data_IF_196727658710
#
_entry.id   IF_196727658710
#
_cell.length_a   1.000
_cell.length_b   1.000
_cell.length_c   1.000
_cell.angle_alpha   90.00
_cell.angle_beta   90.00
_cell.angle_gamma   90.00
#
_symmetry.space_group_name_H-M   'P 1'
#
loop_
_entity.id
_entity.type
_entity.pdbx_description
1 polymer ?
#
# COMPACT_ATOMS: atom_id res chain seq x y z
N UNK A 1 9.74 -39.81 -2.87
CA UNK A 1 10.47 -39.35 -4.06
C UNK A 1 12.00 -38.41 -3.57
N UNK A 2 12.84 -37.99 -4.29
CA UNK A 2 14.23 -36.93 -3.68
C UNK A 2 13.36 -35.72 -4.20
N UNK A 3 13.57 -34.73 -3.03
CA UNK A 3 13.49 -33.84 -3.45
C UNK A 3 14.46 -32.90 -4.67
N UNK A 4 13.65 -32.61 -5.95
CA UNK A 4 14.05 -31.59 -6.74
C UNK A 4 14.78 -29.88 -6.44
N UNK A 5 15.45 -29.38 -6.74
CA UNK A 5 16.11 -28.45 -6.05
C UNK A 5 15.37 -27.39 -6.36
N UNK A 6 14.88 -26.39 -5.49
CA UNK A 6 14.22 -25.18 -5.87
C UNK A 6 14.09 -24.49 -6.78
N UNK A 7 14.01 -24.41 -7.73
CA UNK A 7 13.91 -23.24 -8.67
C UNK A 7 13.97 -21.46 -8.23
N UNK A 8 15.09 -21.18 -8.91
CA UNK A 8 15.42 -19.80 -8.89
C UNK A 8 15.06 -19.00 -10.17
N UNK A 9 14.24 -17.95 -10.02
CA UNK A 9 13.71 -16.75 -11.31
C UNK A 9 14.71 -16.14 -11.43
N UNK A 10 14.57 -15.90 -13.24
CA UNK A 10 15.15 -14.14 -13.37
C UNK A 10 14.48 -13.42 -13.21
N UNK A 11 14.15 -12.09 -13.23
CA UNK A 11 13.74 -10.28 -12.99
C UNK A 11 12.01 -11.17 -13.88
N UNK A 12 12.54 -11.12 -15.37
CA UNK A 12 11.77 -11.03 -15.82
C UNK A 12 10.64 -12.35 -16.16
N UNK A 13 11.32 -13.36 -15.81
CA UNK A 13 10.80 -14.67 -15.19
C UNK A 13 9.57 -14.71 -14.02
N UNK A 14 10.42 -13.76 -13.02
CA UNK A 14 9.55 -13.60 -11.60
C UNK A 14 8.47 -12.87 -11.94
N UNK A 15 8.65 -11.48 -12.71
CA UNK A 15 7.66 -10.53 -13.63
C UNK A 15 6.38 -11.19 -13.79
N UNK A 16 6.15 -12.10 -14.70
CA UNK A 16 5.93 -12.69 -15.89
C UNK A 16 4.65 -14.15 -15.08
N UNK A 17 5.34 -14.70 -14.05
CA UNK A 17 5.00 -15.62 -13.13
C UNK A 17 3.71 -14.75 -11.80
N UNK A 18 4.47 -13.60 -11.37
CA UNK A 18 3.57 -12.96 -10.76
C UNK A 18 2.06 -12.37 -11.46
N UNK A 19 2.25 -11.78 -12.38
CA UNK A 19 0.67 -11.53 -13.28
C UNK A 19 0.14 -13.05 -13.65
N UNK A 20 0.82 -14.24 -13.79
CA UNK A 20 -0.12 -15.26 -13.90
C UNK A 20 -0.65 -15.90 -12.46
N UNK A 21 -0.15 -15.30 -11.22
CA UNK A 21 -0.48 -15.77 -10.12
C UNK A 21 -1.20 -14.85 -9.37
N UNK A 22 -2.33 -13.93 -10.17
CA UNK A 22 -2.62 -12.50 -9.43
C UNK A 22 -3.92 -13.80 -8.90
N UNK A 23 -4.30 -13.31 -7.64
CA UNK A 23 -5.61 -13.83 -7.00
C UNK A 23 -6.50 -13.27 -7.75
N UNK A 24 -7.90 -14.66 -8.00
CA UNK A 24 -9.51 -13.58 -8.87
C UNK A 24 -9.46 -12.53 -8.27
N UNK A 25 -10.04 -12.39 -6.69
CA UNK A 25 -10.37 -10.80 -6.18
C UNK A 25 -9.38 -9.29 -6.12
N UNK A 26 -7.93 -10.10 -6.74
CA UNK A 26 -7.71 -8.61 -7.18
C UNK A 26 -8.08 -7.89 -8.65
N UNK A 27 -8.78 -8.81 -9.32
CA UNK A 27 -9.45 -8.09 -10.43
C UNK A 27 -10.60 -6.68 -9.54
N UNK A 28 -10.77 -7.01 -8.66
CA UNK A 28 -11.13 -5.27 -7.82
C UNK A 28 -10.51 -4.48 -7.14
N UNK A 29 -9.38 -4.50 -7.26
CA UNK A 29 -8.01 -3.58 -7.58
C UNK A 29 -7.73 -2.76 -8.41
N UNK A 30 -7.76 -1.39 -8.28
CA UNK A 30 -7.38 -0.54 -9.64
C UNK A 30 -6.65 0.07 -9.37
N UNK A 31 -6.06 1.08 -8.99
CA UNK A 31 -4.54 1.33 -8.46
C UNK A 31 -3.82 1.31 -7.26
N UNK A 32 -2.58 1.18 -7.25
CA UNK A 32 -1.83 1.69 -6.27
C UNK A 32 -0.54 2.37 -6.20
N UNK A 33 -0.69 3.68 -5.59
CA UNK A 33 0.73 4.27 -5.15
C UNK A 33 1.35 3.91 -4.12
N UNK A 34 2.82 3.64 -4.26
CA UNK A 34 3.86 3.36 -3.19
C UNK A 34 5.10 3.92 -3.46
N UNK A 35 5.44 4.59 -2.41
CA UNK A 35 6.44 5.29 -2.05
C UNK A 35 7.83 4.78 -2.34
N UNK A 36 7.90 3.88 -1.98
CA UNK A 36 9.18 2.81 -2.68
C UNK A 36 9.27 2.68 -4.44
N UNK A 37 8.31 3.08 -4.56
CA UNK A 37 8.42 3.01 -6.37
C UNK A 37 8.48 4.65 -6.76
N UNK A 38 7.80 5.50 -5.89
CA UNK A 38 7.57 7.16 -6.11
C UNK A 38 6.26 7.46 -7.09
N UNK A 39 5.45 6.36 -6.98
CA UNK A 39 4.28 6.48 -8.02
C UNK A 39 3.27 5.10 -7.87
N UNK A 40 2.34 5.16 -9.07
CA UNK A 40 1.10 4.86 -9.17
C UNK A 40 1.10 3.45 -10.29
N UNK A 41 0.89 2.38 -9.63
CA UNK A 41 0.88 1.16 -10.59
C UNK A 41 -0.79 1.16 -10.90
N UNK A 42 -1.15 0.45 -12.29
CA UNK A 42 -2.25 -0.01 -12.08
C UNK A 42 -2.85 -2.05 -12.90
N UNK A 43 -1.20 -2.33 -12.69
CA UNK A 43 -1.17 -3.94 -12.79
C UNK A 43 -1.28 -4.28 -10.92
N UNK A 44 -1.98 -5.08 -10.90
CA UNK A 44 -2.54 -6.07 -9.81
C UNK A 44 -1.13 -7.01 -9.04
N UNK A 45 -0.46 -7.42 -10.24
CA UNK A 45 0.73 -8.01 -10.10
C UNK A 45 1.90 -7.10 -9.70
N UNK A 46 1.86 -6.08 -9.59
CA UNK A 46 2.88 -5.15 -9.20
C UNK A 46 2.81 -3.81 -7.95
N UNK A 47 1.35 -4.42 -7.47
CA UNK A 47 0.75 -3.79 -6.28
C UNK A 47 1.09 -4.13 -4.77
N UNK A 48 2.23 -4.16 -4.77
CA UNK A 48 3.40 -4.91 -3.84
C UNK A 48 3.59 -4.45 -2.77
N UNK A 49 3.93 -4.83 -1.79
CA UNK A 49 4.80 -4.33 -0.71
C UNK A 49 5.80 -5.73 -0.15
N UNK A 50 7.10 -4.38 0.29
CA UNK A 50 8.06 -5.26 0.08
C UNK A 50 8.19 -6.06 1.56
N UNK A 51 8.73 -7.86 1.42
CA UNK A 51 8.67 -8.13 2.48
C UNK A 51 9.63 -7.93 3.98
N UNK A 52 11.03 -7.09 3.46
CA UNK A 52 11.84 -5.88 4.64
C UNK A 52 10.85 -4.78 5.35
N UNK A 53 9.64 -4.69 5.04
CA UNK A 53 8.70 -3.42 5.51
C UNK A 53 8.37 -4.20 7.12
N UNK A 54 8.40 -3.13 8.15
CA UNK A 54 8.40 -3.73 9.28
C UNK A 54 6.60 -3.99 9.37
N UNK A 55 5.81 -3.05 8.65
CA UNK A 55 4.39 -3.22 8.47
C UNK A 55 4.23 -4.55 7.85
N UNK A 56 4.60 -5.52 7.04
CA UNK A 56 4.31 -6.70 6.58
C UNK A 56 5.13 -7.55 7.96
N UNK A 57 6.51 -8.07 8.30
CA UNK A 57 7.20 -8.83 9.42
C UNK A 57 6.91 -8.49 10.88
N UNK A 58 6.17 -6.90 11.17
CA UNK A 58 5.88 -6.94 12.61
C UNK A 58 4.82 -6.05 12.76
N UNK A 59 4.09 -6.05 12.38
CA UNK A 59 2.58 -5.41 11.91
C UNK A 59 2.63 -3.37 12.39
N UNK A 60 4.13 -2.98 12.11
CA UNK A 60 4.59 -1.57 12.98
C UNK A 60 4.01 -0.70 11.71
N UNK A 61 2.46 -0.55 11.18
CA UNK A 61 1.98 -0.05 10.50
C UNK A 61 0.55 0.64 11.10
N UNK A 62 -0.09 1.87 10.07
CA UNK A 62 -1.30 2.37 10.59
C UNK A 62 -2.02 2.49 9.55
N UNK A 63 -3.32 2.51 9.02
CA UNK A 63 -3.95 2.45 8.06
C UNK A 63 -5.30 3.03 8.25
N UNK A 64 -5.94 3.64 6.93
CA UNK A 64 -7.25 4.61 7.20
C UNK A 64 -8.37 4.12 5.80
N UNK A 65 -9.49 4.68 5.97
CA UNK A 65 -10.14 4.35 4.30
C UNK A 65 -11.11 5.49 4.05
N UNK A 66 -11.19 5.89 3.12
CA UNK A 66 -12.53 7.21 2.37
C UNK A 66 -12.86 6.14 1.42
N UNK A 67 -14.41 6.55 1.67
CA UNK A 67 -15.27 6.42 0.77
C UNK A 67 -15.06 7.45 -0.78
N UNK A 68 -15.06 6.58 -1.69
CA UNK A 68 -15.02 7.26 -3.26
C UNK A 68 -16.44 7.20 -3.38
N UNK A 69 -17.07 8.12 -3.63
CA UNK A 69 -18.87 8.19 -4.20
C UNK A 69 -18.73 9.22 -4.97
N UNK A 70 -19.54 8.69 -6.49
CA UNK A 70 -19.85 9.57 -7.27
C UNK A 70 -18.65 10.82 -7.49
N UNK A 71 -17.37 10.11 -7.93
CA UNK A 71 -15.86 10.83 -8.08
C UNK A 71 -15.77 11.58 -6.58
N UNK A 72 -16.13 11.46 -5.72
CA UNK A 72 -15.86 12.38 -4.33
C UNK A 72 -15.17 11.88 -3.32
N UNK A 73 -14.25 11.95 -2.75
CA UNK A 73 -14.11 11.25 -1.41
C UNK A 73 -14.63 11.73 -0.56
N UNK A 74 -15.28 11.35 0.50
CA UNK A 74 -15.63 11.62 1.51
C UNK A 74 -14.87 12.08 2.89
N UNK A 75 -15.18 13.17 3.36
CA UNK A 75 -14.78 13.32 4.89
C UNK A 75 -13.11 12.79 4.73
N UNK A 76 -12.41 13.20 3.52
CA UNK A 76 -11.11 13.18 3.27
C UNK A 76 -10.21 13.63 4.26
N UNK A 77 -10.78 15.09 4.88
CA UNK A 77 -9.88 15.65 5.85
C UNK A 77 -9.85 15.03 7.39
N UNK A 78 -10.83 14.58 7.42
CA UNK A 78 -11.27 13.96 9.12
C UNK A 78 -10.63 12.68 9.14
N UNK A 79 -10.44 11.56 7.98
CA UNK A 79 -9.88 10.22 7.95
C UNK A 79 -8.66 10.88 8.06
N UNK A 80 -8.25 11.84 6.95
CA UNK A 80 -6.34 12.35 7.20
C UNK A 80 -5.94 12.82 8.57
N UNK A 81 -6.91 13.58 9.08
CA UNK A 81 -6.30 14.04 10.63
C UNK A 81 -6.42 12.73 11.76
N UNK A 82 -7.75 11.87 11.46
CA UNK A 82 -7.46 10.67 11.87
C UNK A 82 -6.66 9.44 11.79
N UNK A 83 -5.81 9.77 10.57
CA UNK A 83 -4.21 8.66 10.29
C UNK A 83 -3.62 9.50 10.44
N UNK A 84 -3.34 10.93 10.51
CA UNK A 84 -1.98 11.33 11.23
C UNK A 84 -2.15 11.43 12.79
N UNK A 85 -3.28 11.55 13.50
CA UNK A 85 -3.16 11.03 15.07
C UNK A 85 -3.05 9.30 15.38
N UNK A 86 -2.83 8.70 14.98
CA UNK A 86 -2.57 7.20 14.82
C UNK A 86 -1.75 7.23 14.02
N UNK A 87 -0.87 7.58 13.32
CA UNK A 87 0.94 7.53 12.85
C UNK A 87 1.55 8.16 14.41
N UNK A 88 1.05 9.15 14.72
CA UNK A 88 1.38 9.89 15.72
C UNK A 88 1.86 9.19 17.35
N UNK A 89 1.06 7.99 17.34
CA UNK A 89 0.33 7.60 18.66
C UNK A 89 1.06 6.09 18.29
N UNK A 90 1.36 5.95 17.21
CA UNK A 90 2.22 4.68 16.39
C UNK A 90 3.76 5.14 16.22
N UNK A 91 4.17 6.00 17.05
CA UNK A 91 5.52 6.31 16.35
C UNK A 91 5.89 6.57 15.09
N UNK A 92 5.35 6.33 14.47
CA UNK A 92 6.01 6.26 12.97
C UNK A 92 5.50 7.92 12.09
N UNK A 93 6.31 8.80 12.27
CA UNK A 93 6.78 10.08 11.55
C UNK A 93 6.24 9.76 9.71
N UNK A 94 5.33 10.60 9.66
CA UNK A 94 4.79 10.99 8.03
C UNK A 94 6.08 11.36 6.82
N UNK A 95 6.05 10.61 5.95
CA UNK A 95 7.58 10.73 5.11
C UNK A 95 6.84 12.34 4.24
N UNK A 96 5.72 12.51 4.16
CA UNK A 96 5.28 13.62 3.08
C UNK A 96 4.62 14.86 4.21
N UNK A 97 4.65 16.10 4.04
CA UNK A 97 3.46 16.96 4.74
C UNK A 97 1.94 16.39 4.30
N UNK A 98 1.00 16.94 4.90
CA UNK A 98 -0.71 16.60 5.20
C UNK A 98 -1.02 16.57 3.73
N UNK A 99 -0.59 17.58 3.33
CA UNK A 99 -0.95 18.15 1.68
C UNK A 99 -0.68 17.20 0.32
N UNK A 100 0.76 16.65 0.57
CA UNK A 100 0.92 15.71 -0.04
C UNK A 100 -0.05 14.32 -0.04
N UNK A 101 0.23 14.19 0.85
CA UNK A 101 -0.61 12.85 1.31
C UNK A 101 -1.93 13.08 1.03
N UNK A 102 -2.68 13.77 1.39
CA UNK A 102 -4.02 14.20 0.74
C UNK A 102 -4.04 14.20 -1.13
N UNK A 103 -2.95 15.18 -1.73
CA UNK A 103 -2.62 14.64 -3.14
C UNK A 103 -2.93 13.37 -3.42
N UNK A 104 -2.01 12.78 -3.71
CA UNK A 104 -1.56 11.25 -3.68
C UNK A 104 -2.67 10.61 -3.32
N UNK A 105 -3.47 10.28 -2.46
CA UNK A 105 -4.90 9.20 -1.91
C UNK A 105 -5.71 10.05 -3.16
N UNK A 106 -5.95 11.27 -3.55
CA UNK A 106 -6.65 12.14 -4.65
C UNK A 106 -6.69 11.29 -6.07
N UNK A 107 -4.52 11.39 -6.35
CA UNK A 107 -4.65 10.94 -7.83
C UNK A 107 -4.72 9.56 -7.79
N UNK A 108 -4.42 8.73 -6.75
CA UNK A 108 -4.85 6.95 -6.29
C UNK A 108 -6.22 6.94 -6.99
N UNK A 109 -7.06 7.67 -6.53
CA UNK A 109 -8.22 7.49 -6.93
C UNK A 109 -8.53 8.13 -8.03
N UNK A 110 -7.82 8.97 -8.68
CA UNK A 110 -8.64 9.30 -9.75
C UNK A 110 -7.71 8.37 -11.26
N UNK A 111 -6.50 7.61 -10.72
CA UNK A 111 -5.85 6.74 -10.95
C UNK A 111 -6.34 5.34 -11.50
N UNK A 112 -7.79 5.21 -10.57
CA UNK A 112 -8.61 4.03 -10.77
C UNK A 112 -9.47 3.92 -11.63
N UNK A 113 -9.77 5.26 -12.97
CA UNK A 113 -10.59 5.68 -13.28
C UNK A 113 -12.18 5.31 -12.95
N UNK A 114 -12.01 4.71 -11.35
CA UNK A 114 -13.83 4.57 -11.10
C UNK A 114 -14.41 6.25 -10.14
N UNK A 115 -15.56 5.40 -10.08
CA UNK A 115 -16.62 6.93 -9.55
C UNK A 115 -16.90 6.64 -8.21
N UNK A 116 -16.84 5.00 -8.04
CA UNK A 116 -17.94 4.18 -6.87
C UNK A 116 -16.65 3.34 -6.48
N UNK A 117 -15.94 3.43 -4.71
CA UNK A 117 -14.63 2.82 -4.85
C UNK A 117 -14.74 2.83 -2.92
N UNK A 118 -13.49 1.65 -2.64
CA UNK A 118 -13.38 2.58 -1.07
C UNK A 118 -11.24 2.66 -1.99
N UNK A 119 -10.92 3.92 -1.02
CA UNK A 119 -9.66 4.21 -0.81
C UNK A 119 -9.33 4.14 0.43
N UNK A 120 -8.48 2.66 0.43
CA UNK A 120 -7.63 2.69 1.45
C UNK A 120 -6.25 2.90 1.95
N UNK A 121 -5.20 3.44 2.51
CA UNK A 121 -3.79 3.78 2.76
C UNK A 121 -3.67 3.69 3.79
N UNK A 122 -2.17 3.41 3.82
CA UNK A 122 -1.10 2.65 4.82
C UNK A 122 -0.02 3.65 4.75
N UNK A 123 0.24 3.48 6.10
CA UNK A 123 1.98 4.11 6.75
C UNK A 123 2.42 2.87 6.98
N UNK A 124 3.52 2.80 7.05
CA UNK A 124 4.47 1.90 7.28
C UNK A 124 5.60 2.53 8.53
N UNK A 125 6.09 2.05 9.22
CA UNK A 125 7.46 2.62 9.74
C UNK A 125 8.84 2.56 8.71
N UNK A 126 8.22 1.55 7.65
CA UNK A 126 9.61 1.74 6.66
C UNK A 126 10.12 0.20 6.66
N UNK A 127 11.09 0.00 5.71
CA UNK A 127 11.81 -1.30 5.76
C UNK A 127 13.24 -1.63 7.10
N UNK A 128 13.25 -2.74 7.19
CA UNK A 128 14.05 -3.10 8.21
C UNK A 128 14.63 -4.39 8.20
N UNK A 129 15.62 -4.65 9.49
CA UNK A 129 16.12 -6.39 9.40
C UNK A 129 15.68 -6.77 10.38
N UNK A 130 15.45 -8.34 10.02
CA UNK A 130 14.64 -9.15 10.69
C UNK A 130 15.52 -9.62 12.03
N UNK A 131 16.39 -8.85 12.26
CA UNK A 131 17.52 -9.14 13.02
C UNK A 131 16.26 -8.51 14.77
N UNK A 132 16.89 -8.89 15.89
CA UNK A 132 16.17 -8.16 17.48
C UNK A 132 16.82 -6.80 17.39
N UNK A 133 17.93 -6.46 16.91
CA UNK A 133 18.20 -5.51 16.95
C UNK A 133 18.18 -4.19 15.38
N UNK A 134 16.84 -3.20 16.29
CA UNK A 134 16.71 -2.51 14.63
C UNK A 134 18.53 -1.82 14.93
N UNK A 135 18.62 -2.28 13.21
CA UNK A 135 19.56 -1.27 13.11
C UNK A 135 18.96 -0.12 11.71
N UNK A 136 18.83 1.06 13.03
CA UNK A 136 17.79 2.20 11.97
C UNK A 136 18.84 2.80 11.58
N UNK A 137 18.81 1.80 10.02
CA UNK A 137 19.24 2.18 8.92
C UNK A 137 18.69 2.94 7.87
N UNK A 138 17.70 4.11 7.95
CA UNK A 138 16.73 4.64 6.95
C UNK A 138 15.54 4.43 7.32
N UNK A 139 15.24 5.43 8.54
CA UNK A 139 13.91 6.07 8.84
C UNK A 139 13.01 6.22 7.44
N UNK A 140 12.87 5.81 6.99
CA UNK A 140 11.88 6.04 5.61
C UNK A 140 10.71 5.24 6.22
N UNK A 141 9.65 6.05 6.87
CA UNK A 141 8.45 5.27 6.49
C UNK A 141 7.71 5.45 4.69
N UNK A 142 6.87 4.44 4.88
CA UNK A 142 6.59 4.61 3.17
C UNK A 142 5.00 4.60 3.56
N UNK A 143 4.63 5.10 2.61
CA UNK A 143 3.34 5.42 2.22
C UNK A 143 2.70 4.10 0.97
N UNK A 144 1.34 3.72 1.44
CA UNK A 144 0.80 2.69 0.56
C UNK A 144 -0.11 3.07 0.34
N UNK A 145 -1.16 3.74 -1.06
CA UNK A 145 -2.58 3.78 -1.30
C UNK A 145 -2.78 3.15 -2.55
N UNK A 146 -3.72 2.22 -2.28
CA UNK A 146 -4.71 1.63 -2.89
C UNK A 146 -6.38 1.72 -2.82
N UNK A 147 -6.69 1.88 -4.17
CA UNK A 147 -8.27 1.62 -4.77
C UNK A 147 -8.84 0.32 -4.91
N UNK A 148 -9.82 0.02 -4.07
CA UNK A 148 -10.68 -0.92 -4.33
C UNK A 148 -12.37 -1.22 -4.11
N UNK A 149 -13.15 -2.26 -4.90
CA UNK A 149 -14.19 -1.88 -4.77
C UNK A 149 -15.00 -1.43 -3.78
N UNK A 150 -15.59 -0.87 -3.89
CA UNK A 150 -16.65 -0.62 -2.60
C UNK A 150 -17.91 -1.77 -2.19
N UNK A 151 -17.02 -2.96 -1.69
CA UNK A 151 -17.97 -3.56 -0.98
C UNK A 151 -18.92 -2.77 0.40
N UNK A 152 -20.06 -2.49 0.09
CA UNK A 152 -20.75 -2.62 1.04
C UNK A 152 -21.24 -4.24 1.89
N UNK A 153 -21.11 -4.41 2.98
CA UNK A 153 -20.99 -5.09 3.65
C UNK A 153 -22.28 -5.58 3.59
N UNK A 154 -22.36 -6.86 2.72
CA UNK A 154 -23.44 -8.02 2.88
C UNK A 154 -23.77 -7.91 4.14
#
# INVERSE_FOLDING_TARGET
MPASPTRRFKTEEAIARLRQAVHPKAGNFYAMYSSVLGGIVTDPALMVLPLDDHMVHRGHGVFDTAVLANGMLYQLDQHLARFVRSAEMARIPPPFPLSALRQIIIDTAAASGRRDSSVRYWLSAGPGGFGLADQHGSDQAAVFCSSEIHQLLA
#
